data_IF_699241444644
#
_entry.id   IF_699241444644
#
_cell.length_a   1.000
_cell.length_b   1.000
_cell.length_c   1.000
_cell.angle_alpha   90.00
_cell.angle_beta   90.00
_cell.angle_gamma   90.00
#
_symmetry.space_group_name_H-M   'P 1'
#
loop_
_entity.id
_entity.type
_entity.pdbx_description
1 polymer ?
#
# COMPACT_ATOMS: atom_id res chain seq x y z
N UNK A 1 -18.25 -25.30 -24.57
CA UNK A 1 -18.74 -23.57 -23.80
C UNK A 1 -17.65 -23.71 -23.28
N UNK A 2 -16.87 -21.98 -23.64
CA UNK A 2 -15.94 -21.53 -23.28
C UNK A 2 -15.94 -20.63 -21.83
N UNK A 3 -14.87 -20.79 -20.88
CA UNK A 3 -14.75 -20.89 -19.78
C UNK A 3 -15.18 -18.68 -19.39
N UNK A 4 -15.39 -18.08 -20.49
CA UNK A 4 -15.30 -16.73 -20.53
C UNK A 4 -16.05 -16.10 -19.38
N UNK A 5 -16.39 -16.47 -18.49
CA UNK A 5 -16.74 -15.68 -17.72
C UNK A 5 -16.47 -15.18 -16.78
N UNK A 6 -15.18 -16.37 -15.97
CA UNK A 6 -13.80 -16.40 -15.24
C UNK A 6 -12.95 -15.67 -15.48
N UNK A 7 -12.68 -15.67 -16.65
CA UNK A 7 -11.82 -14.69 -16.85
C UNK A 7 -11.44 -12.86 -16.93
N UNK A 8 -13.00 -12.27 -16.97
CA UNK A 8 -13.61 -10.99 -17.20
C UNK A 8 -13.46 -10.80 -15.78
N UNK A 9 -14.32 -11.90 -14.66
CA UNK A 9 -14.46 -11.47 -13.72
C UNK A 9 -12.86 -11.03 -12.83
N UNK A 10 -12.32 -11.78 -12.84
CA UNK A 10 -10.51 -11.57 -12.35
C UNK A 10 -9.86 -10.69 -13.07
N UNK A 11 -10.39 -10.20 -14.13
CA UNK A 11 -9.58 -9.17 -14.45
C UNK A 11 -10.11 -7.47 -14.17
N UNK A 12 -11.53 -7.86 -13.93
CA UNK A 12 -12.47 -6.91 -13.17
C UNK A 12 -11.69 -6.83 -11.67
N UNK A 13 -11.56 -7.73 -10.92
CA UNK A 13 -10.86 -7.83 -9.54
C UNK A 13 -9.33 -7.01 -9.67
N UNK A 14 -8.26 -7.07 -10.77
CA UNK A 14 -7.31 -6.62 -10.82
C UNK A 14 -7.19 -5.22 -11.14
N UNK A 15 -8.00 -4.75 -11.98
CA UNK A 15 -8.25 -3.62 -11.89
C UNK A 15 -9.06 -2.85 -11.44
N UNK A 16 -10.06 -2.98 -10.28
CA UNK A 16 -10.58 -2.38 -9.44
C UNK A 16 -9.71 -2.19 -8.24
N UNK A 17 -8.74 -3.33 -8.09
CA UNK A 17 -7.46 -3.55 -7.16
C UNK A 17 -6.95 -2.18 -7.43
N UNK A 18 -6.15 -2.07 -8.49
CA UNK A 18 -5.01 -1.10 -8.64
C UNK A 18 -5.81 0.23 -8.85
N UNK A 19 -6.80 0.72 -9.38
CA UNK A 19 -7.67 1.69 -9.23
C UNK A 19 -7.68 2.27 -7.84
N UNK A 20 -8.34 1.24 -6.56
CA UNK A 20 -8.13 1.88 -5.70
C UNK A 20 -7.19 2.10 -5.09
N UNK A 21 -5.91 1.16 -5.35
CA UNK A 21 -4.26 1.75 -4.94
C UNK A 21 -3.84 2.89 -5.32
N UNK A 22 -3.96 3.24 -6.51
CA UNK A 22 -4.07 4.41 -6.94
C UNK A 22 -4.76 5.87 -6.40
N UNK A 23 -5.95 5.30 -6.33
CA UNK A 23 -7.08 6.30 -5.00
C UNK A 23 -6.24 6.59 -3.71
N UNK A 24 -5.69 5.91 -3.43
CA UNK A 24 -5.15 5.91 -1.63
C UNK A 24 -4.28 6.68 -2.04
N UNK A 25 -3.37 7.19 -3.52
CA UNK A 25 -2.63 8.10 -2.66
C UNK A 25 -2.97 9.61 -3.46
N UNK A 26 -4.03 9.66 -3.75
CA UNK A 26 -4.90 10.76 -3.75
C UNK A 26 -4.71 11.86 -2.40
N UNK A 27 -4.07 13.52 -2.51
CA UNK A 27 -3.90 14.06 -1.21
C UNK A 27 -5.13 14.45 -1.08
N UNK A 28 -6.30 13.24 -0.90
CA UNK A 28 -7.70 13.99 -0.10
C UNK A 28 -7.86 13.05 0.75
N UNK A 29 -7.68 13.23 1.93
CA UNK A 29 -8.16 12.58 3.41
C UNK A 29 -9.45 11.57 3.05
N UNK A 30 -10.44 11.79 2.59
CA UNK A 30 -12.22 11.28 2.45
C UNK A 30 -11.66 10.16 1.33
N UNK A 31 -11.00 10.48 0.28
CA UNK A 31 -11.11 9.90 -1.07
C UNK A 31 -9.97 9.00 -0.66
N UNK A 32 -8.83 9.24 -0.44
CA UNK A 32 -8.44 7.91 0.34
C UNK A 32 -8.44 7.25 1.37
N UNK A 33 -9.22 7.11 2.21
CA UNK A 33 -9.92 6.32 3.38
C UNK A 33 -11.17 5.77 2.25
N UNK A 34 -12.22 6.11 1.88
CA UNK A 34 -13.22 5.53 1.16
C UNK A 34 -12.48 4.40 -0.02
N UNK A 35 -10.89 4.68 -0.80
CA UNK A 35 -10.13 4.09 -1.89
C UNK A 35 -9.64 2.71 -0.72
N UNK A 36 -9.27 3.04 0.41
CA UNK A 36 -8.24 1.89 1.50
C UNK A 36 -9.43 1.23 1.90
N UNK A 37 -10.89 1.44 1.91
CA UNK A 37 -11.92 1.06 2.64
C UNK A 37 -12.46 0.04 1.30
N UNK A 38 -12.71 0.26 -0.06
CA UNK A 38 -12.91 -0.38 -1.28
C UNK A 38 -11.60 -1.51 -1.33
N UNK A 39 -10.82 -1.38 -1.16
CA UNK A 39 -9.13 -1.90 -1.29
C UNK A 39 -9.49 -3.42 -0.24
N UNK A 40 -9.68 -2.71 1.13
CA UNK A 40 -10.01 -4.29 1.52
C UNK A 40 -10.80 -4.65 1.39
N UNK A 41 -12.30 -4.05 1.10
CA UNK A 41 -13.21 -5.37 0.66
C UNK A 41 -13.62 -6.29 -0.62
N UNK A 42 -12.44 -5.40 -1.59
CA UNK A 42 -12.14 -6.20 -2.71
C UNK A 42 -10.79 -7.84 -2.58
N UNK A 43 -9.87 -7.41 -1.47
CA UNK A 43 -9.35 -7.92 -0.64
C UNK A 43 -9.97 -9.49 0.11
N UNK A 44 -10.90 -8.94 0.49
CA UNK A 44 -12.24 -9.80 1.63
C UNK A 44 -12.34 -10.92 0.17
N UNK A 45 -13.00 -9.83 -0.64
CA UNK A 45 -13.42 -10.54 -1.74
C UNK A 45 -12.29 -11.63 -2.75
N UNK A 46 -11.31 -11.31 -2.56
CA UNK A 46 -10.60 -12.51 -2.93
C UNK A 46 -10.69 -13.60 -2.40
N UNK A 47 -10.37 -13.27 -0.95
CA UNK A 47 -10.41 -14.55 0.26
C UNK A 47 -11.87 -15.25 -0.37
N UNK A 48 -13.24 -14.65 -0.37
CA UNK A 48 -14.33 -15.58 -0.46
C UNK A 48 -14.07 -16.23 -1.59
N UNK A 49 -13.96 -16.00 -2.88
CA UNK A 49 -13.27 -16.21 -3.82
C UNK A 49 -12.41 -17.52 -4.25
N UNK A 50 -11.47 -18.06 -3.07
CA UNK A 50 -10.18 -18.71 -2.44
C UNK A 50 -11.13 -19.60 -1.88
N UNK A 51 -12.00 -19.41 -0.75
CA UNK A 51 -12.84 -20.86 -0.28
C UNK A 51 -13.82 -21.50 -0.91
N UNK A 52 -14.46 -21.08 -2.14
CA UNK A 52 -15.46 -21.65 -2.86
C UNK A 52 -15.04 -22.54 -4.04
N UNK A 53 -13.51 -22.09 -4.17
CA UNK A 53 -12.97 -22.53 -5.72
C UNK A 53 -11.94 -23.98 -5.57
N UNK A 54 -12.02 -24.97 -6.20
CA UNK A 54 -11.53 -26.46 -5.85
C UNK A 54 -9.94 -25.85 -5.79
N UNK A 55 -8.61 -26.42 -5.02
CA UNK A 55 -7.36 -26.44 -5.58
C UNK A 55 -7.15 -26.87 -7.15
N UNK A 56 -6.51 -25.41 -7.73
CA UNK A 56 -6.03 -25.68 -8.68
C UNK A 56 -6.69 -24.78 -9.39
N UNK A 57 -8.32 -24.42 -9.34
CA UNK A 57 -8.88 -23.87 -10.45
C UNK A 57 -7.92 -22.08 -10.69
N UNK A 58 -8.14 -22.25 -12.19
CA UNK A 58 -8.04 -20.89 -12.51
C UNK A 58 -7.87 -19.93 -11.35
N UNK A 59 -8.91 -19.95 -11.14
CA UNK A 59 -9.48 -18.23 -9.90
C UNK A 59 -9.35 -18.79 -8.41
N UNK A 60 -8.65 -19.61 -8.03
CA UNK A 60 -8.13 -20.06 -6.84
C UNK A 60 -6.68 -19.70 -6.87
N UNK A 61 -6.03 -19.78 -7.74
CA UNK A 61 -4.39 -19.28 -7.99
C UNK A 61 -4.90 -17.47 -8.23
N UNK A 62 -5.78 -17.04 -8.90
CA UNK A 62 -5.41 -15.87 -9.09
C UNK A 62 -5.62 -15.00 -7.63
N UNK A 63 -7.04 -15.45 -7.25
CA UNK A 63 -6.59 -15.36 -5.57
C UNK A 63 -6.05 -15.43 -4.48
N UNK A 64 -5.25 -16.22 -4.54
CA UNK A 64 -4.06 -16.77 -3.68
C UNK A 64 -3.00 -16.04 -4.23
N UNK A 65 -2.59 -15.33 -5.59
CA UNK A 65 -1.83 -14.86 -5.88
C UNK A 65 -2.03 -13.05 -5.42
N UNK A 66 -3.24 -12.62 -5.06
CA UNK A 66 -4.00 -11.47 -4.56
C UNK A 66 -3.20 -11.31 -3.11
N UNK A 67 -4.04 -12.61 -2.77
CA UNK A 67 -4.05 -12.57 -0.92
C UNK A 67 -2.12 -12.60 -0.19
N UNK A 68 -1.64 -13.07 -1.20
CA UNK A 68 -0.27 -13.56 -1.03
C UNK A 68 0.62 -11.71 -1.27
N UNK A 69 0.10 -11.37 -2.25
CA UNK A 69 0.90 -9.96 -2.50
C UNK A 69 0.32 -9.02 -1.64
N UNK A 70 -1.20 -8.88 -1.62
CA UNK A 70 -1.45 -8.39 -0.12
C UNK A 70 -0.49 -8.38 0.93
N UNK A 71 -0.73 -9.57 1.42
CA UNK A 71 0.28 -9.50 2.75
C UNK A 71 2.13 -9.39 2.40
N UNK A 72 2.58 -9.55 1.47
CA UNK A 72 3.60 -9.18 1.07
C UNK A 72 4.03 -7.80 1.31
N UNK A 73 2.97 -6.94 0.79
CA UNK A 73 2.64 -5.67 0.52
C UNK A 73 2.92 -4.80 1.59
N UNK A 74 2.15 -5.41 2.75
CA UNK A 74 2.08 -4.61 4.34
C UNK A 74 2.96 -5.03 5.21
N UNK A 75 3.71 -5.99 4.71
CA UNK A 75 5.01 -6.71 5.39
C UNK A 75 6.00 -6.03 4.94
N UNK A 76 6.32 -5.19 3.99
CA UNK A 76 7.06 -4.53 3.45
C UNK A 76 6.83 -3.27 3.73
N UNK A 77 5.97 -2.52 3.75
CA UNK A 77 5.30 -1.34 4.13
C UNK A 77 6.11 -1.21 6.09
N UNK A 78 5.55 -2.12 6.60
CA UNK A 78 5.62 -1.75 7.91
C UNK A 78 7.35 -1.96 8.42
N UNK A 79 8.11 -3.12 7.57
CA UNK A 79 9.42 -2.50 7.66
C UNK A 79 9.88 -1.44 6.90
N UNK A 80 9.10 -1.07 6.59
CA UNK A 80 9.49 0.43 5.97
C UNK A 80 9.46 1.65 6.65
N UNK A 81 8.31 1.45 7.46
CA UNK A 81 8.00 2.24 8.68
C UNK A 81 8.64 2.20 9.49
N UNK A 82 9.32 1.32 10.31
CA UNK A 82 10.05 0.49 10.92
C UNK A 82 11.65 1.59 11.06
N UNK A 83 12.06 1.37 9.87
CA UNK A 83 13.14 2.15 9.34
C UNK A 83 13.71 3.27 8.80
N UNK A 84 12.08 3.55 8.68
CA UNK A 84 12.00 5.46 8.73
C UNK A 84 11.82 6.10 10.08
N UNK A 85 11.23 5.52 11.03
CA UNK A 85 11.63 5.25 12.63
C UNK A 85 12.35 5.27 12.82
N UNK A 86 13.33 4.59 12.73
CA UNK A 86 14.78 4.54 13.20
C UNK A 86 15.91 5.76 12.07
N UNK A 87 15.44 5.98 11.17
CA UNK A 87 16.20 6.71 10.40
C UNK A 87 15.51 8.40 10.90
N UNK A 88 14.47 8.64 11.30
CA UNK A 88 14.07 10.16 12.03
C UNK A 88 14.53 10.33 13.48
N UNK A 89 14.89 9.01 14.21
CA UNK A 89 15.47 9.37 15.74
C UNK A 89 16.63 9.29 15.51
N UNK A 90 18.00 8.86 14.43
CA UNK A 90 19.10 8.74 14.16
C UNK A 90 19.06 10.40 13.77
N UNK A 91 18.26 11.20 12.98
CA UNK A 91 18.37 12.43 12.42
C UNK A 91 18.44 13.59 13.93
N UNK A 92 17.54 13.10 14.74
CA UNK A 92 17.17 14.19 16.03
C UNK A 92 18.30 13.77 16.59
N UNK A 93 18.99 12.35 16.72
CA UNK A 93 20.43 12.20 17.87
C UNK A 93 21.53 12.95 17.47
N UNK A 94 21.39 13.07 15.87
CA UNK A 94 22.97 13.63 14.85
C UNK A 94 22.60 15.11 15.13
N UNK A 95 21.23 16.03 15.22
CA UNK A 95 20.29 17.45 15.29
C UNK A 95 20.46 17.76 14.19
N UNK A 96 20.14 16.92 13.02
CA UNK A 96 19.54 16.86 11.80
C UNK A 96 18.26 17.69 11.70
N UNK A 97 17.85 17.30 12.59
CA UNK A 97 16.19 17.69 12.67
C UNK A 97 16.18 19.21 13.77
N UNK A 98 15.47 20.61 13.25
CA UNK A 98 15.70 21.21 13.96
C UNK A 98 14.65 20.90 15.26
N UNK A 99 15.18 20.88 16.47
CA UNK A 99 14.13 20.64 17.59
C UNK A 99 13.47 21.63 18.48
N UNK A 100 14.45 23.32 17.97
CA UNK A 100 13.86 24.29 18.73
C UNK A 100 12.75 24.75 18.98
N UNK A 101 11.81 24.34 17.79
CA UNK A 101 10.39 24.76 17.64
C UNK A 101 9.50 23.69 19.38
N UNK A 102 9.91 22.53 18.82
CA UNK A 102 9.76 21.71 20.02
C UNK A 102 10.24 21.99 21.65
N UNK A 103 11.00 22.36 21.52
CA UNK A 103 11.91 22.95 22.65
C UNK A 103 11.14 23.79 23.51
N UNK A 104 10.94 24.89 22.57
CA UNK A 104 10.70 26.18 22.78
C UNK A 104 8.65 26.05 23.91
N UNK A 105 8.40 25.05 23.84
CA UNK A 105 7.05 24.63 24.14
C UNK A 105 6.99 23.51 24.86
N UNK A 106 7.85 23.61 25.97
CA UNK A 106 8.32 22.54 27.02
C UNK A 106 7.26 22.64 28.28
N UNK A 107 6.51 23.20 28.12
CA UNK A 107 5.08 23.69 28.58
C UNK A 107 4.29 22.75 28.72
N UNK A 108 4.73 21.27 28.03
CA UNK A 108 3.45 19.97 28.30
C UNK A 108 2.49 20.06 27.33
N UNK A 109 2.55 21.03 26.06
CA UNK A 109 1.44 20.87 24.94
C UNK A 109 2.14 21.28 24.11
N UNK A 110 2.98 20.39 23.10
CA UNK A 110 3.44 20.07 21.80
C UNK A 110 2.77 20.63 20.50
N UNK A 111 1.19 20.52 21.00
CA UNK A 111 -0.01 20.65 19.80
C UNK A 111 -0.04 22.65 19.13
N UNK A 112 0.59 23.01 19.42
CA UNK A 112 1.00 24.47 18.49
C UNK A 112 1.91 24.74 18.22
N UNK A 113 3.00 24.03 18.64
CA UNK A 113 4.48 24.15 17.89
C UNK A 113 5.01 23.02 17.03
N UNK A 114 3.63 21.47 16.93
CA UNK A 114 4.19 20.57 15.98
C UNK A 114 4.21 20.97 14.64
N UNK A 115 3.01 22.25 13.66
CA UNK A 115 2.89 22.73 12.70
C UNK A 115 4.05 23.38 12.42
N UNK A 116 4.91 24.47 13.14
CA UNK A 116 5.86 24.71 13.28
C UNK A 116 7.25 23.82 13.05
N UNK A 117 7.50 22.96 13.62
CA UNK A 117 8.33 21.69 13.69
C UNK A 117 8.43 20.98 11.85
N UNK A 118 6.65 20.61 11.57
CA UNK A 118 6.93 19.93 10.46
C UNK A 118 7.36 20.82 9.45
N UNK A 119 7.11 22.20 9.38
CA UNK A 119 7.25 23.08 8.63
C UNK A 119 9.22 23.08 8.52
N UNK A 120 9.57 23.23 9.47
CA UNK A 120 10.98 23.86 9.48
C UNK A 120 11.69 22.27 8.79
N UNK A 121 11.24 21.18 9.42
CA UNK A 121 11.36 19.58 8.78
C UNK A 121 11.16 19.24 7.80
N UNK A 122 10.43 19.62 6.92
CA UNK A 122 9.40 19.65 5.81
C UNK A 122 10.41 18.68 4.41
N UNK A 123 11.13 18.93 4.25
CA UNK A 123 11.91 18.49 3.63
C UNK A 123 12.64 16.93 3.81
N UNK A 124 12.73 17.03 5.61
CA UNK A 124 13.63 15.55 5.93
C UNK A 124 11.77 14.93 6.06
N UNK A 125 10.97 15.18 6.35
CA UNK A 125 9.76 14.88 6.68
C UNK A 125 9.04 14.09 5.02
N UNK A 126 9.54 14.77 4.06
CA UNK A 126 8.89 14.44 2.75
C UNK A 126 9.99 13.32 2.13
N UNK A 127 11.32 13.10 2.65
CA UNK A 127 12.02 12.31 2.16
C UNK A 127 12.28 10.68 2.78
N UNK A 128 11.52 11.49 4.10
CA UNK A 128 11.10 10.24 4.76
C UNK A 128 10.06 9.04 4.30
N UNK A 129 9.14 10.29 4.25
CA UNK A 129 7.72 9.75 3.06
C UNK A 129 8.04 8.49 2.01
N UNK A 130 9.00 9.57 0.84
CA UNK A 130 9.60 8.61 -0.04
C UNK A 130 10.29 7.38 0.22
N UNK A 131 10.94 7.35 1.26
CA UNK A 131 11.86 6.31 1.68
C UNK A 131 10.55 5.16 2.36
N UNK A 132 9.97 5.50 3.45
CA UNK A 132 8.85 4.16 3.76
C UNK A 132 7.91 3.86 2.62
N UNK A 133 7.07 4.95 1.82
CA UNK A 133 5.94 4.24 0.97
C UNK A 133 6.67 3.62 -0.30
N UNK A 134 7.63 4.31 -1.10
CA UNK A 134 7.70 4.33 -2.46
C UNK A 134 8.25 2.80 -3.14
N UNK A 135 8.71 1.84 -1.71
CA UNK A 135 9.13 0.40 -2.21
C UNK A 135 7.60 -0.32 -2.14
N UNK A 136 6.92 -0.29 -1.05
CA UNK A 136 5.51 -0.59 -0.93
C UNK A 136 4.54 -0.90 -2.29
N UNK A 137 4.65 0.47 -2.81
CA UNK A 137 3.56 0.97 -3.35
C UNK A 137 4.36 0.61 -4.76
N UNK A 138 5.35 1.04 -5.49
CA UNK A 138 5.85 0.31 -6.85
C UNK A 138 6.07 -1.37 -6.33
N UNK A 139 6.02 -1.85 -5.41
CA UNK A 139 5.76 -3.37 -5.32
C UNK A 139 4.60 -3.71 -5.69
N UNK A 140 3.69 -3.14 -5.52
CA UNK A 140 2.27 -3.36 -5.58
C UNK A 140 1.84 -3.48 -6.87
N UNK A 141 2.30 -1.81 -7.23
CA UNK A 141 1.64 -2.02 -8.72
C UNK A 141 2.28 -2.76 -9.46
N UNK A 142 3.88 -2.94 -9.34
CA UNK A 142 4.31 -4.37 -10.14
C UNK A 142 3.22 -5.28 -10.43
N UNK A 143 3.50 -5.81 -8.99
CA UNK A 143 2.62 -7.23 -8.99
C UNK A 143 0.95 -7.45 -9.20
N UNK A 144 0.04 -6.07 -9.17
CA UNK A 144 -1.17 -5.97 -9.89
C UNK A 144 -0.94 -5.88 -11.59
N UNK A 145 0.08 -5.04 -11.90
CA UNK A 145 0.28 -5.09 -13.41
C UNK A 145 0.48 -6.21 -13.68
N UNK A 146 1.37 -6.94 -13.21
CA UNK A 146 1.64 -8.11 -13.65
C UNK A 146 0.75 -9.37 -13.47
N UNK A 147 -0.16 -9.04 -12.42
CA UNK A 147 -1.21 -10.12 -12.37
C UNK A 147 -2.41 -10.01 -13.38
N UNK A 148 -2.52 -8.91 -13.84
CA UNK A 148 -3.68 -8.64 -14.77
C UNK A 148 -3.17 -8.61 -16.32
N UNK A 149 -1.85 -8.38 -16.56
CA UNK A 149 -1.29 -8.63 -17.42
C UNK A 149 -1.47 -10.30 -18.17
N UNK A 150 -1.15 -11.23 -16.77
CA UNK A 150 -1.31 -12.97 -16.86
C UNK A 150 -2.93 -13.21 -16.84
N UNK A 151 -3.39 -12.57 -16.24
CA UNK A 151 -4.98 -12.65 -16.67
C UNK A 151 -5.50 -12.19 -17.96
N UNK A 152 -4.95 -11.71 -18.47
CA UNK A 152 -5.45 -10.62 -20.06
C UNK A 152 -4.97 -12.28 -21.13
N UNK A 153 -3.30 -12.61 -20.58
CA UNK A 153 -2.61 -13.44 -21.59
C UNK A 153 -3.32 -14.63 -21.68
N UNK A 154 -4.72 -15.30 -21.09
CA UNK A 154 -5.02 -16.72 -20.79
C UNK A 154 -3.93 -17.53 -19.60
N UNK A 155 -4.12 -18.44 -19.62
CA UNK A 155 -3.87 -19.14 -18.17
C UNK A 155 -2.58 -20.43 -18.37
N UNK A 156 -1.85 -20.16 -19.90
CA UNK A 156 -1.39 -21.31 -20.22
C UNK A 156 0.42 -20.26 -19.85
N UNK A 157 0.68 -19.55 -19.28
CA UNK A 157 1.93 -19.10 -18.07
C UNK A 157 1.55 -19.16 -16.56
N UNK A 158 1.14 -20.50 -16.43
CA UNK A 158 1.19 -20.67 -14.70
C UNK A 158 2.15 -21.45 -14.37
N UNK A 159 3.19 -21.12 -14.29
CA UNK A 159 4.36 -21.66 -13.30
C UNK A 159 5.51 -20.48 -13.85
#
# INVERSE_FOLDING_TARGET
>A
MKNSDGTELITGLYAALLVSVALILAPYLVVSTFSGAIYLCLVLYAYMMRMEQEQDSPRAVHATYVIRTFWISNLVFLVSMLAVIGLLATMIYNGLLDISALRACSGGDAGPCLPLFISDNSLSFSVASFVALLPAILYLLYRFARGLARARGGAASVL
#
